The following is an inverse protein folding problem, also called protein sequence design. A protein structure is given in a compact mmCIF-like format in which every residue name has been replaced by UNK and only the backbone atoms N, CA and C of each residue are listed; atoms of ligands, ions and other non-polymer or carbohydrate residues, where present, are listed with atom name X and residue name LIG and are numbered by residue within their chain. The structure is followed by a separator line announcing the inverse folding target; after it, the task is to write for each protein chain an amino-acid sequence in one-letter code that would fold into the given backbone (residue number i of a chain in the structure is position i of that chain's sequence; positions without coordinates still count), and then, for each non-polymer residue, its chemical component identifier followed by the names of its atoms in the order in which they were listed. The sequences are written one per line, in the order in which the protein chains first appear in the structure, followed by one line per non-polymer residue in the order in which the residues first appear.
data_IF_501510935304
#
_entry.id   IF_501510935304
#
_cell.length_a   1.000
_cell.length_b   1.000
_cell.length_c   1.000
_cell.angle_alpha   90.00
_cell.angle_beta   90.00
_cell.angle_gamma   90.00
#
_symmetry.space_group_name_H-M   'P 1'
#
loop_
_entity.id
_entity.type
_entity.pdbx_description
1 polymer ?
#
# COMPACT_ATOMS: atom_id res chain seq x y z
N UNK A 1 0.67 -8.87 -67.27
CA UNK A 1 1.36 -9.74 -66.46
C UNK A 1 1.88 -8.89 -65.10
N UNK A 2 1.11 -9.14 -63.91
CA UNK A 2 0.67 -8.17 -62.64
C UNK A 2 1.76 -7.60 -61.81
N UNK A 3 1.87 -6.85 -61.57
CA UNK A 3 2.87 -5.94 -60.87
C UNK A 3 2.54 -6.10 -59.31
N UNK A 4 1.88 -6.65 -58.74
CA UNK A 4 1.82 -6.67 -57.59
C UNK A 4 0.93 -8.52 -57.23
N UNK A 5 2.56 -9.09 -56.95
CA UNK A 5 2.16 -10.50 -56.30
C UNK A 5 1.87 -10.02 -54.43
N UNK A 6 1.42 -10.01 -54.22
CA UNK A 6 1.04 -9.65 -52.84
C UNK A 6 1.19 -10.67 -51.51
N UNK A 7 2.66 -11.02 -51.30
CA UNK A 7 3.16 -11.56 -50.77
C UNK A 7 3.12 -11.64 -49.89
N UNK A 8 1.27 -11.30 -48.78
CA UNK A 8 1.35 -10.71 -47.28
C UNK A 8 2.14 -12.04 -46.71
N UNK A 9 3.09 -11.36 -45.70
CA UNK A 9 3.38 -12.67 -44.75
C UNK A 9 2.33 -13.24 -43.57
N UNK A 10 1.75 -14.32 -43.70
CA UNK A 10 0.87 -15.19 -43.18
C UNK A 10 1.39 -15.45 -41.63
N UNK A 11 0.47 -15.30 -40.87
CA UNK A 11 0.97 -15.94 -39.01
C UNK A 11 1.02 -17.01 -39.05
N UNK A 12 2.73 -17.04 -38.41
CA UNK A 12 2.62 -18.81 -38.00
C UNK A 12 1.57 -19.40 -37.29
N UNK A 13 1.14 -18.57 -36.54
CA UNK A 13 0.02 -19.36 -35.40
C UNK A 13 -1.51 -20.00 -36.11
N UNK A 14 -2.11 -18.97 -36.77
CA UNK A 14 -3.73 -18.96 -37.53
C UNK A 14 -3.32 -19.14 -39.17
N UNK A 15 -2.01 -18.50 -39.98
CA UNK A 15 -2.16 -18.37 -41.43
C UNK A 15 -3.01 -17.27 -41.93
N UNK A 16 -3.65 -16.15 -40.60
CA UNK A 16 -4.04 -15.37 -41.17
C UNK A 16 -2.71 -14.27 -41.75
N UNK A 17 -3.54 -13.11 -42.58
CA UNK A 17 -2.37 -12.17 -43.13
C UNK A 17 -1.78 -11.22 -41.59
N UNK A 18 -0.54 -11.10 -41.87
CA UNK A 18 0.01 -10.28 -40.57
C UNK A 18 -0.34 -8.17 -41.31
N UNK A 19 -0.39 -7.51 -40.21
CA UNK A 19 -0.10 -6.23 -40.19
C UNK A 19 1.56 -5.66 -40.86
N UNK A 20 1.62 -4.32 -41.80
CA UNK A 20 2.88 -4.29 -42.00
C UNK A 20 3.58 -3.47 -41.55
N UNK A 21 2.95 -2.79 -40.84
CA UNK A 21 3.61 -2.12 -39.51
C UNK A 21 3.33 -2.08 -38.33
N UNK A 22 4.30 -2.27 -36.99
CA UNK A 22 4.20 -2.12 -35.91
C UNK A 22 3.51 -3.25 -35.33
N UNK A 23 3.56 -4.63 -36.11
CA UNK A 23 3.36 -6.28 -36.07
C UNK A 23 3.84 -6.79 -34.91
N UNK A 24 3.31 -7.31 -34.00
CA UNK A 24 3.81 -8.14 -33.01
C UNK A 24 4.71 -9.13 -33.25
N UNK A 25 6.21 -9.58 -33.16
CA UNK A 25 6.24 -10.53 -33.44
C UNK A 25 6.97 -11.25 -32.79
N UNK A 26 7.26 -13.08 -32.77
CA UNK A 26 7.54 -13.98 -32.12
C UNK A 26 9.00 -14.63 -33.01
N UNK A 27 10.07 -14.74 -32.18
CA UNK A 27 11.54 -15.28 -33.44
C UNK A 27 11.62 -14.50 -34.39
N UNK A 28 11.46 -13.13 -34.62
CA UNK A 28 11.13 -12.75 -35.55
C UNK A 28 9.81 -12.77 -36.65
N UNK A 29 8.93 -13.86 -36.68
CA UNK A 29 8.10 -13.47 -37.59
C UNK A 29 6.87 -13.02 -36.50
N UNK A 30 6.31 -11.82 -37.55
CA UNK A 30 5.32 -11.06 -37.29
C UNK A 30 3.57 -12.21 -36.99
N UNK A 31 2.88 -11.24 -35.93
CA UNK A 31 1.83 -11.97 -35.92
C UNK A 31 0.92 -10.94 -36.57
N UNK A 32 -0.55 -11.89 -36.68
CA UNK A 32 -1.66 -11.20 -36.69
C UNK A 32 -2.13 -10.57 -35.57
N UNK A 33 -3.57 -9.44 -35.79
CA UNK A 33 -4.05 -8.62 -35.19
C UNK A 33 -4.63 -9.31 -33.96
N UNK A 34 -5.29 -10.40 -34.27
CA UNK A 34 -5.95 -11.03 -33.72
C UNK A 34 -4.97 -12.09 -32.36
N UNK A 35 -3.94 -12.37 -33.09
CA UNK A 35 -3.28 -13.34 -32.00
C UNK A 35 -2.12 -12.31 -31.34
N UNK A 36 -1.77 -10.95 -32.18
CA UNK A 36 -1.11 -10.31 -31.01
C UNK A 36 -2.11 -9.51 -29.66
N UNK A 37 -3.54 -9.59 -30.39
CA UNK A 37 -4.50 -9.40 -29.19
C UNK A 37 -4.39 -10.30 -27.59
N UNK A 38 -3.83 -11.67 -28.33
CA UNK A 38 -4.22 -12.47 -26.71
C UNK A 38 -2.95 -12.11 -26.03
N UNK A 39 -1.84 -11.82 -26.30
CA UNK A 39 -0.80 -11.36 -25.73
C UNK A 39 -1.23 -10.53 -24.70
N UNK A 40 -1.33 -11.71 -23.44
CA UNK A 40 -1.44 -10.79 -21.89
C UNK A 40 -0.19 -11.75 -21.18
N UNK A 41 0.97 -11.23 -21.54
CA UNK A 41 1.97 -11.31 -20.63
C UNK A 41 2.88 -10.58 -19.94
N UNK A 42 3.86 -11.03 -19.07
CA UNK A 42 5.07 -10.13 -18.22
C UNK A 42 5.41 -9.65 -19.14
N UNK A 43 5.92 -8.22 -19.39
CA UNK A 43 7.11 -7.39 -20.05
C UNK A 43 8.20 -8.17 -20.57
N UNK A 44 8.55 -8.62 -21.79
CA UNK A 44 9.66 -8.90 -21.74
C UNK A 44 9.78 -10.68 -22.03
N UNK A 45 8.71 -10.98 -21.57
CA UNK A 45 8.55 -12.51 -21.80
C UNK A 45 8.51 -12.80 -23.29
N UNK A 46 7.68 -12.28 -24.12
CA UNK A 46 7.36 -12.72 -25.53
C UNK A 46 8.58 -12.70 -26.06
N UNK A 47 9.81 -11.82 -26.11
CA UNK A 47 10.70 -11.63 -26.54
C UNK A 47 11.67 -12.74 -26.48
N UNK A 48 11.40 -13.27 -25.32
CA UNK A 48 12.72 -14.85 -25.33
C UNK A 48 12.29 -16.07 -25.57
N UNK A 49 10.69 -16.11 -26.07
CA UNK A 49 9.76 -17.37 -26.70
C UNK A 49 10.05 -17.51 -27.95
N UNK A 50 9.90 -19.12 -28.43
CA UNK A 50 9.85 -19.52 -29.20
C UNK A 50 8.52 -19.51 -29.97
N UNK A 51 8.73 -19.99 -31.26
CA UNK A 51 7.37 -20.40 -31.73
C UNK A 51 6.36 -21.34 -31.07
N UNK A 52 7.13 -22.31 -30.99
CA UNK A 52 6.53 -23.34 -30.38
C UNK A 52 5.92 -23.25 -29.00
N UNK A 53 6.43 -22.61 -28.01
CA UNK A 53 6.45 -22.13 -26.38
C UNK A 53 5.23 -20.87 -27.03
N UNK A 54 5.31 -20.20 -27.82
CA UNK A 54 4.24 -19.51 -27.93
C UNK A 54 3.07 -20.18 -28.55
N UNK A 55 3.06 -20.95 -29.08
CA UNK A 55 1.78 -22.21 -29.49
C UNK A 55 1.27 -22.36 -27.93
N UNK A 56 1.79 -22.75 -27.43
CA UNK A 56 1.28 -23.27 -25.85
C UNK A 56 0.31 -22.31 -25.39
N UNK A 57 1.34 -20.84 -25.16
CA UNK A 57 0.97 -20.06 -24.70
C UNK A 57 -1.03 -19.70 -25.06
N UNK A 58 -0.64 -20.00 -26.27
CA UNK A 58 -1.70 -19.72 -26.95
C UNK A 58 -2.71 -20.49 -26.35
N UNK A 59 -2.76 -21.75 -26.62
CA UNK A 59 -3.79 -23.24 -26.18
C UNK A 59 -3.99 -22.31 -24.75
N UNK A 60 -2.59 -21.98 -23.85
CA UNK A 60 -3.35 -22.61 -22.62
C UNK A 60 -4.00 -20.48 -22.20
N UNK A 61 -3.67 -19.94 -23.14
CA UNK A 61 -4.70 -18.60 -23.21
C UNK A 61 -6.11 -19.10 -23.63
N UNK A 62 -6.50 -19.89 -24.63
CA UNK A 62 -7.50 -20.21 -25.62
C UNK A 62 -8.61 -21.06 -24.81
N UNK A 63 -7.64 -22.09 -23.48
CA UNK A 63 -8.40 -23.19 -22.46
C UNK A 63 -8.59 -21.94 -21.46
N UNK A 64 -8.21 -20.92 -20.87
CA UNK A 64 -9.01 -19.85 -20.18
C UNK A 64 -10.64 -19.02 -20.43
N UNK A 65 -10.52 -19.18 -22.06
CA UNK A 65 -11.43 -18.19 -22.47
C UNK A 65 -12.76 -18.51 -21.37
N UNK A 66 -13.13 -20.00 -20.70
CA UNK A 66 -14.80 -19.76 -19.84
C UNK A 66 -14.51 -18.83 -18.88
N UNK A 67 -13.32 -18.48 -18.15
CA UNK A 67 -13.15 -17.94 -16.92
C UNK A 67 -13.01 -16.65 -17.42
N UNK A 68 -12.62 -15.90 -18.63
CA UNK A 68 -12.77 -14.48 -19.16
C UNK A 68 -14.24 -14.54 -19.35
N UNK A 69 -15.15 -15.05 -20.31
CA UNK A 69 -16.47 -15.06 -20.48
C UNK A 69 -17.23 -15.08 -19.21
N UNK A 70 -16.63 -15.88 -18.28
CA UNK A 70 -17.78 -15.90 -16.91
C UNK A 70 -17.49 -14.40 -16.02
N UNK A 71 -16.02 -13.59 -16.02
CA UNK A 71 -15.58 -13.14 -15.27
C UNK A 71 -16.27 -11.72 -15.13
N UNK A 72 -16.72 -11.06 -14.06
CA UNK A 72 -17.60 -9.95 -13.75
C UNK A 72 -16.79 -9.38 -12.94
N UNK A 73 -17.04 -8.24 -13.01
CA UNK A 73 -15.76 -7.04 -12.60
C UNK A 73 -16.73 -6.61 -10.97
N UNK A 74 -16.62 -7.48 -9.69
CA UNK A 74 -17.06 -6.93 -8.73
C UNK A 74 -16.82 -5.58 -7.75
N UNK A 75 -15.20 -5.90 -7.81
CA UNK A 75 -14.31 -5.05 -7.19
C UNK A 75 -13.40 -5.02 -7.93
N UNK A 76 -12.37 -2.89 -7.98
CA UNK A 76 -11.85 -2.39 -8.57
C UNK A 76 -10.94 -1.96 -7.49
N UNK A 77 -9.15 -2.05 -7.71
CA UNK A 77 -8.36 -1.16 -7.00
C UNK A 77 -7.56 -0.65 -7.66
N UNK A 78 -7.18 0.58 -7.99
CA UNK A 78 -6.53 0.74 -8.29
C UNK A 78 -5.43 1.94 -8.46
N UNK A 79 -3.91 1.42 -8.86
CA UNK A 79 -2.95 1.80 -7.94
C UNK A 79 -2.70 3.36 -8.69
N UNK A 80 -3.13 4.02 -9.08
CA UNK A 80 -3.07 5.69 -9.52
C UNK A 80 -3.13 6.02 -10.72
N UNK A 81 -2.80 6.86 -11.09
CA UNK A 81 -2.95 7.64 -12.43
C UNK A 81 -1.35 6.98 -13.30
N UNK A 82 -2.46 6.01 -14.54
CA UNK A 82 -1.53 5.71 -15.38
C UNK A 82 -0.28 3.50 -14.45
N UNK A 83 -0.62 3.83 -13.30
CA UNK A 83 -0.13 2.50 -12.84
C UNK A 83 -0.83 1.28 -12.97
N UNK A 84 -2.17 1.08 -13.83
CA UNK A 84 -3.10 0.25 -14.10
C UNK A 84 -4.06 -0.01 -12.51
N UNK A 85 -4.78 -1.63 -13.12
CA UNK A 85 -5.79 -1.61 -11.98
C UNK A 85 -5.65 -3.28 -11.67
N UNK A 86 -5.79 -3.84 -10.36
CA UNK A 86 -6.50 -5.16 -9.97
C UNK A 86 -8.11 -4.97 -10.07
N UNK A 87 -8.15 -6.44 -10.91
CA UNK A 87 -9.74 -6.52 -10.90
C UNK A 87 -10.30 -7.72 -10.03
N UNK A 88 -11.07 -7.66 -9.29
CA UNK A 88 -11.67 -9.02 -8.45
C UNK A 88 -13.21 -9.38 -8.63
N UNK A 89 -13.67 -10.56 -9.13
CA UNK A 89 -14.57 -11.01 -9.43
C UNK A 89 -15.15 -11.91 -8.07
N UNK A 90 -15.61 -11.53 -6.79
CA UNK A 90 -15.88 -11.76 -5.72
C UNK A 90 -17.25 -13.42 -6.06
N UNK A 91 -18.37 -13.03 -6.75
CA UNK A 91 -18.97 -14.06 -7.40
C UNK A 91 -18.49 -15.15 -8.15
N UNK A 92 -17.65 -15.23 -8.17
CA UNK A 92 -17.08 -16.79 -9.38
C UNK A 92 -15.49 -16.33 -8.26
N UNK A 93 -15.17 -16.08 -7.59
CA UNK A 93 -13.41 -16.15 -7.23
C UNK A 93 -12.13 -15.97 -8.07
N UNK A 94 -12.16 -15.48 -8.80
CA UNK A 94 -11.71 -14.59 -9.83
C UNK A 94 -10.82 -13.73 -9.86
N UNK A 95 -9.49 -13.27 -9.96
CA UNK A 95 -8.58 -12.76 -10.11
C UNK A 95 -7.89 -12.19 -11.62
N UNK A 96 -8.00 -10.86 -11.56
CA UNK A 96 -7.63 -10.38 -13.26
C UNK A 96 -6.17 -9.57 -12.77
N UNK A 97 -5.26 -9.34 -13.33
CA UNK A 97 -3.98 -8.57 -13.33
C UNK A 97 -4.10 -7.52 -14.20
N UNK A 98 -5.17 -7.08 -15.08
CA UNK A 98 -5.42 -5.83 -16.37
C UNK A 98 -6.91 -5.62 -16.24
N UNK A 99 -6.82 -4.63 -16.86
CA UNK A 99 -8.22 -4.20 -17.12
C UNK A 99 -8.69 -4.91 -18.54
N UNK A 100 -7.80 -4.98 -19.36
CA UNK A 100 -8.33 -5.04 -20.65
C UNK A 100 -9.09 -6.78 -20.55
N UNK A 101 -10.34 -6.88 -21.24
CA UNK A 101 -11.33 -7.97 -21.32
C UNK A 101 -10.78 -9.05 -21.75
N UNK A 102 -9.72 -9.60 -22.55
CA UNK A 102 -8.27 -10.00 -22.87
C UNK A 102 -7.72 -10.71 -22.03
N UNK A 103 -7.45 -10.40 -20.69
CA UNK A 103 -6.57 -10.64 -19.54
C UNK A 103 -6.97 -12.08 -19.08
N UNK A 104 -6.13 -12.70 -19.04
CA UNK A 104 -5.96 -13.81 -17.84
C UNK A 104 -7.20 -13.49 -16.86
N UNK A 105 -8.34 -14.51 -16.56
CA UNK A 105 -8.79 -14.69 -15.42
C UNK A 105 -8.42 -16.18 -14.33
N UNK A 106 -7.40 -15.68 -13.44
CA UNK A 106 -7.52 -16.23 -12.57
C UNK A 106 -8.00 -17.05 -11.30
N UNK A 107 -7.89 -18.25 -11.22
CA UNK A 107 -8.81 -18.79 -10.20
C UNK A 107 -7.98 -19.09 -8.82
N UNK A 108 -8.51 -19.36 -7.93
CA UNK A 108 -7.88 -19.27 -6.59
C UNK A 108 -6.92 -20.03 -6.34
N UNK A 109 -6.65 -21.12 -7.06
CA UNK A 109 -5.56 -22.38 -7.06
C UNK A 109 -4.10 -21.76 -7.95
N UNK A 110 -4.51 -20.43 -8.39
CA UNK A 110 -3.70 -20.05 -9.06
C UNK A 110 -2.56 -18.86 -8.32
N UNK A 111 -3.04 -18.73 -7.51
CA UNK A 111 -2.62 -17.72 -6.27
C UNK A 111 -2.20 -18.53 -5.15
N UNK A 112 -0.76 -18.40 -4.50
CA UNK A 112 -0.11 -18.86 -3.68
C UNK A 112 -0.04 -17.89 -2.20
N UNK A 113 0.15 -16.96 -2.63
CA UNK A 113 0.19 -15.86 -1.49
C UNK A 113 0.01 -14.06 -2.18
N UNK A 114 -0.35 -13.47 -1.27
CA UNK A 114 -0.28 -12.11 -1.40
C UNK A 114 0.41 -11.17 0.06
N UNK A 115 0.71 -10.01 -0.48
CA UNK A 115 1.45 -8.93 0.55
C UNK A 115 1.28 -7.65 0.02
N UNK A 116 0.87 -6.96 0.78
CA UNK A 116 0.65 -5.35 1.30
C UNK A 116 1.81 -4.51 1.89
N UNK A 117 2.49 -4.02 1.39
CA UNK A 117 3.95 -3.48 1.81
C UNK A 117 3.81 -2.04 2.67
N UNK A 118 3.98 -1.53 3.28
CA UNK A 118 4.45 -0.21 3.75
C UNK A 118 5.81 0.16 3.77
N UNK A 119 6.15 0.72 2.74
CA UNK A 119 7.75 0.70 2.75
C UNK A 119 8.92 -0.18 2.54
N UNK A 120 8.26 -1.16 2.70
CA UNK A 120 8.87 -2.63 2.51
C UNK A 120 8.54 -3.27 3.64
N UNK A 121 7.70 -2.54 4.49
CA UNK A 121 7.41 -3.21 5.70
C UNK A 121 6.45 -3.82 5.51
N UNK A 122 5.71 -5.43 5.53
CA UNK A 122 4.41 -5.90 5.62
C UNK A 122 3.23 -5.41 6.54
N UNK A 123 2.26 -4.73 5.89
CA UNK A 123 0.79 -4.66 6.64
C UNK A 123 -0.16 -5.77 6.61
N UNK A 124 -0.19 -6.45 5.42
CA UNK A 124 -1.02 -7.55 5.30
C UNK A 124 -0.30 -9.35 4.55
N UNK A 125 -0.49 -9.81 4.86
CA UNK A 125 -0.10 -10.84 4.51
C UNK A 125 -1.33 -12.22 4.00
N UNK A 126 -1.67 -12.71 3.12
CA UNK A 126 -2.51 -13.77 2.54
C UNK A 126 -2.10 -14.64 2.19
N UNK A 127 -1.90 -16.44 2.79
CA UNK A 127 -2.15 -17.23 2.05
C UNK A 127 -3.17 -18.48 2.07
N UNK A 128 -3.20 -19.39 1.81
CA UNK A 128 -4.71 -20.44 1.92
C UNK A 128 -4.36 -20.96 3.58
N UNK A 129 -5.43 -20.69 4.54
CA UNK A 129 -5.71 -20.59 5.56
C UNK A 129 -4.96 -19.80 6.67
N UNK A 130 -4.20 -18.50 5.88
CA UNK A 130 -3.16 -17.62 6.96
C UNK A 130 -3.65 -16.49 6.26
N UNK A 131 -4.27 -15.63 7.76
CA UNK A 131 -4.22 -14.19 6.78
C UNK A 131 -3.95 -13.06 8.12
N UNK A 132 -2.92 -12.34 7.87
CA UNK A 132 -2.17 -11.81 9.14
C UNK A 132 -2.51 -9.87 8.50
N UNK A 133 -2.80 -9.48 9.21
CA UNK A 133 -2.41 -7.40 9.36
C UNK A 133 -1.29 -7.10 10.55
N UNK A 134 -0.27 -6.24 10.35
CA UNK A 134 0.53 -5.90 11.10
C UNK A 134 0.26 -4.66 11.55
N UNK A 135 0.46 -4.12 12.39
CA UNK A 135 0.23 -2.67 13.02
C UNK A 135 1.33 -1.67 12.60
N UNK A 136 1.13 -0.82 12.02
CA UNK A 136 2.05 0.25 11.25
C UNK A 136 2.18 1.39 12.65
N UNK A 137 3.56 2.41 12.90
CA UNK A 137 3.99 2.57 13.63
C UNK A 137 3.74 4.40 13.49
N UNK A 138 2.85 4.37 12.13
CA UNK A 138 2.90 5.66 11.67
C UNK A 138 2.22 6.78 12.61
N UNK A 139 1.64 6.44 13.93
CA UNK A 139 1.23 7.47 15.24
C UNK A 139 3.03 7.89 16.02
N UNK A 140 3.75 6.63 16.00
CA UNK A 140 4.79 7.39 16.79
C UNK A 140 5.71 7.95 15.66
N UNK A 141 5.87 7.45 14.56
CA UNK A 141 6.28 9.05 13.76
C UNK A 141 6.14 10.10 13.30
N UNK A 142 4.71 10.08 13.69
CA UNK A 142 3.37 11.38 13.26
C UNK A 142 4.20 12.50 14.22
N UNK A 143 4.27 11.48 15.68
CA UNK A 143 4.25 12.67 17.38
C UNK A 143 5.75 12.59 17.38
N UNK A 144 6.74 12.14 16.70
CA UNK A 144 8.44 12.83 16.63
C UNK A 144 8.08 13.90 15.28
N UNK A 145 7.81 13.82 14.46
CA UNK A 145 7.76 15.03 13.39
C UNK A 145 7.05 16.30 13.88
N UNK A 146 6.06 16.13 15.05
CA UNK A 146 5.21 17.20 15.37
C UNK A 146 5.79 18.46 15.81
N UNK A 147 7.03 18.08 16.81
CA UNK A 147 7.90 19.78 16.60
C UNK A 147 8.88 20.41 15.74
N UNK A 148 8.89 19.66 14.97
CA UNK A 148 9.55 20.32 13.89
C UNK A 148 8.46 20.43 13.13
N UNK A 149 7.31 20.61 12.74
CA UNK A 149 6.22 20.82 12.37
C UNK A 149 5.21 22.19 12.74
N UNK A 150 5.46 21.95 14.27
CA UNK A 150 5.01 23.17 15.02
C UNK A 150 6.41 24.61 15.08
N UNK A 151 7.65 24.16 14.57
CA UNK A 151 8.53 25.14 14.73
C UNK A 151 8.26 25.66 13.34
N UNK A 152 7.86 25.17 11.77
CA UNK A 152 7.62 25.32 10.64
C UNK A 152 6.54 25.82 10.65
N UNK A 153 5.58 26.03 11.46
CA UNK A 153 4.34 26.56 11.11
C UNK A 153 4.51 28.07 12.36
N UNK A 154 5.21 28.18 13.47
CA UNK A 154 5.68 29.19 13.54
C UNK A 154 6.46 29.90 13.10
N UNK A 155 7.59 29.72 12.77
CA UNK A 155 8.43 30.81 11.47
C UNK A 155 7.63 31.02 10.40
N UNK A 156 6.54 30.85 10.07
CA UNK A 156 5.55 30.80 8.98
C UNK A 156 4.67 31.52 9.36
N UNK A 157 4.46 31.32 10.33
CA UNK A 157 3.52 32.43 10.95
C UNK A 157 4.17 33.69 11.01
N UNK A 158 5.38 34.23 11.74
CA UNK A 158 6.24 35.19 12.21
C UNK A 158 6.49 35.88 10.38
N UNK A 159 6.80 35.06 9.53
CA UNK A 159 7.12 35.60 7.96
C UNK A 159 5.99 35.89 7.13
N UNK A 160 4.83 35.53 7.28
CA UNK A 160 3.37 35.77 7.33
C UNK A 160 3.05 37.18 7.90
N UNK A 161 3.45 37.32 9.39
CA UNK A 161 3.21 38.54 10.01
C UNK A 161 4.56 40.22 9.73
N UNK A 162 5.08 39.18 9.29
CA UNK A 162 6.25 40.42 9.07
C UNK A 162 6.23 41.32 7.34
N UNK A 163 5.34 40.13 6.47
CA UNK A 163 5.02 40.32 5.06
C UNK A 163 3.74 41.58 5.40
N UNK A 164 3.18 41.34 6.17
CA UNK A 164 1.84 42.09 6.39
C UNK A 164 2.37 43.37 7.02
N UNK A 165 3.32 43.56 7.78
CA UNK A 165 3.95 44.52 8.06
C UNK A 165 4.17 45.45 7.42
N UNK A 166 5.23 44.42 6.43
CA UNK A 166 5.78 45.52 5.36
C UNK A 166 5.06 46.34 4.04
N UNK A 167 3.88 45.53 3.56
CA UNK A 167 2.64 45.80 3.06
C UNK A 167 1.51 47.06 3.45
N UNK A 168 1.62 47.01 4.84
CA UNK A 168 0.87 48.24 5.38
C UNK A 168 2.05 49.40 5.37
N UNK A 169 3.27 48.90 5.60
CA UNK A 169 3.81 50.37 5.70
C UNK A 169 4.39 50.59 4.25
N UNK A 170 4.46 50.15 3.11
CA UNK A 170 4.80 50.40 1.78
C UNK A 170 3.17 51.20 0.92
N UNK A 171 1.99 50.42 1.76
CA UNK A 171 0.70 51.07 1.41
C UNK A 171 1.07 53.18 1.89
N UNK A 172 1.29 52.93 3.68
CA UNK A 172 1.41 54.37 4.43
C UNK A 172 3.29 54.91 3.89
N UNK A 173 4.07 54.44 3.48
CA UNK A 173 4.69 55.20 2.37
C UNK A 173 4.72 55.68 1.10
N UNK A 174 3.31 55.38 0.59
CA UNK A 174 3.35 55.88 -1.03
C UNK A 174 2.56 57.03 -1.02
N UNK A 175 2.72 57.51 0.57
CA UNK A 175 2.02 59.38 1.06
C UNK A 175 3.29 60.00 0.91
N UNK A 176 4.27 59.60 1.55
CA UNK A 176 5.48 60.62 2.08
C UNK A 176 6.63 59.91 0.67
N UNK A 177 7.33 61.08 0.01
CA UNK A 177 8.00 61.25 -0.84
C UNK A 177 9.66 61.08 -0.02
N UNK A 178 10.04 60.11 0.04
CA UNK A 178 11.04 59.49 1.02
C UNK A 178 11.40 58.15 0.38
N UNK A 179 12.16 57.57 -1.02
CA UNK A 179 12.79 56.53 -0.81
C UNK A 179 13.84 56.45 -0.17
N UNK A 180 13.90 55.51 1.07
CA UNK A 180 14.84 54.63 1.31
C UNK A 180 14.38 53.31 1.05
N UNK A 181 15.54 52.95 -0.04
CA UNK A 181 15.86 51.76 -0.61
C UNK A 181 16.31 51.23 0.70
N UNK A 182 15.87 50.92 1.64
CA UNK A 182 17.42 50.39 2.39
C UNK A 182 17.70 48.67 2.39
N UNK A 183 18.61 47.91 1.79
CA UNK A 183 19.02 47.08 1.11
C UNK A 183 19.38 46.03 2.27
N UNK A 184 19.72 46.15 3.42
CA UNK A 184 19.67 45.20 4.75
C UNK A 184 18.50 44.60 5.19
N UNK A 185 17.42 44.99 4.87
CA UNK A 185 16.03 44.18 5.05
C UNK A 185 16.01 43.06 3.82
N UNK A 186 16.10 43.13 2.73
CA UNK A 186 15.81 42.36 2.05
C UNK A 186 16.73 40.94 1.88
N UNK A 187 17.88 41.21 2.84
CA UNK A 187 18.79 40.31 3.32
C UNK A 187 18.79 39.23 4.16
N UNK A 188 17.82 40.02 4.88
CA UNK A 188 17.22 38.83 6.40
C UNK A 188 16.00 38.23 5.82
N UNK A 189 15.01 38.09 4.49
CA UNK A 189 13.90 37.47 4.94
C UNK A 189 13.80 36.47 3.66
N UNK A 190 14.13 35.40 4.34
CA UNK A 190 13.74 34.24 3.71
C UNK A 190 12.90 33.40 4.33
N UNK A 191 12.01 33.33 3.09
CA UNK A 191 10.21 32.39 3.40
C UNK A 191 11.23 31.17 3.64
N UNK A 192 10.22 30.81 4.89
CA UNK A 192 10.93 29.40 5.62
C UNK A 192 10.05 28.48 4.32
N UNK A 193 10.62 26.99 4.32
CA UNK A 193 10.74 26.14 3.30
C UNK A 193 10.43 24.85 4.19
N UNK A 194 9.26 24.11 3.70
CA UNK A 194 8.64 23.07 4.43
C UNK A 194 9.71 22.03 4.33
N UNK A 195 10.91 21.46 4.70
CA UNK A 195 11.89 20.15 4.66
C UNK A 195 11.26 18.89 5.20
N UNK A 196 10.35 18.58 5.76
CA UNK A 196 10.09 17.13 6.04
C UNK A 196 9.43 16.24 5.28
N UNK A 197 10.31 15.27 5.58
CA UNK A 197 10.35 14.08 4.43
C UNK A 197 8.85 13.53 5.79
N UNK A 198 8.02 13.03 4.50
CA UNK A 198 6.93 12.15 4.55
C UNK A 198 7.38 10.84 5.35
N UNK A 199 6.19 10.60 6.46
CA UNK A 199 6.69 9.22 7.09
C UNK A 199 6.63 8.33 6.24
N UNK A 200 5.83 7.84 5.01
CA UNK A 200 5.94 7.17 4.38
C UNK A 200 5.82 7.71 3.06
N UNK A 201 6.75 6.80 2.48
CA UNK A 201 7.08 6.68 0.87
C UNK A 201 5.87 6.30 -0.59
N UNK A 202 5.80 5.13 0.13
CA UNK A 202 4.94 4.04 -0.51
C UNK A 202 4.36 2.99 0.12
N UNK A 203 3.40 2.44 -0.68
CA UNK A 203 2.49 0.98 -0.77
C UNK A 203 3.01 0.30 -1.69
N UNK A 204 2.85 -0.68 -1.27
CA UNK A 204 3.07 -1.77 -3.01
C UNK A 204 2.33 -3.32 -2.40
N UNK A 205 1.55 -3.73 -3.83
CA UNK A 205 0.95 -4.94 -3.82
C UNK A 205 1.55 -5.71 -4.42
N UNK A 206 1.96 -6.79 -3.86
CA UNK A 206 2.64 -8.38 -4.32
C UNK A 206 1.93 -9.64 -4.46
N UNK A 207 1.69 -10.26 -5.38
CA UNK A 207 1.16 -11.16 -5.71
C UNK A 207 1.79 -12.10 -6.20
N UNK A 208 2.37 -13.75 -5.12
CA UNK A 208 2.74 -14.35 -5.85
C UNK A 208 1.76 -15.81 -6.76
N UNK A 209 1.91 -16.12 -7.79
CA UNK A 209 1.47 -16.84 -8.73
C UNK A 209 1.70 -18.32 -8.81
N UNK A 210 0.85 -19.23 -9.05
CA UNK A 210 1.22 -20.38 -9.94
C UNK A 210 1.08 -20.49 -11.15
N UNK A 211 1.30 -19.49 -12.06
CA UNK A 211 0.35 -19.63 -13.31
C UNK A 211 1.86 -20.02 -14.32
N UNK A 212 1.65 -20.56 -15.09
CA UNK A 212 2.83 -20.98 -16.26
C UNK A 212 3.75 -20.00 -16.61
N UNK A 213 3.05 -18.75 -16.91
CA UNK A 213 3.46 -17.71 -17.19
C UNK A 213 3.52 -15.81 -16.74
N UNK A 214 2.48 -16.04 -15.89
CA UNK A 214 2.88 -15.08 -14.74
C UNK A 214 3.35 -15.61 -13.64
N UNK A 215 4.26 -15.31 -12.74
CA UNK A 215 5.03 -15.59 -11.37
C UNK A 215 4.71 -14.72 -10.54
N UNK A 216 4.27 -13.67 -10.92
CA UNK A 216 4.43 -12.44 -9.49
C UNK A 216 3.88 -11.13 -10.26
N UNK A 217 3.15 -10.69 -9.52
CA UNK A 217 2.44 -9.14 -9.49
C UNK A 217 3.43 -8.59 -8.43
N UNK A 218 3.63 -7.40 -9.24
CA UNK A 218 3.78 -5.96 -8.41
C UNK A 218 3.58 -4.67 -8.96
N UNK A 219 3.32 -4.35 -7.91
CA UNK A 219 2.58 -2.95 -8.16
C UNK A 219 2.66 -2.06 -7.19
N UNK A 220 3.20 -0.50 -7.28
CA UNK A 220 3.74 0.19 -6.60
C UNK A 220 2.47 1.46 -6.40
N UNK A 221 1.79 1.98 -4.60
CA UNK A 221 0.94 3.14 -5.25
C UNK A 221 1.45 4.46 -4.05
N UNK A 222 1.47 5.24 -4.42
CA UNK A 222 1.97 6.60 -3.60
C UNK A 222 1.44 6.43 -2.15
N UNK A 223 2.12 7.26 -1.47
CA UNK A 223 1.38 7.82 -0.01
C UNK A 223 0.92 9.29 0.03
N UNK A 224 -0.32 9.08 1.65
CA UNK A 224 -0.38 10.58 1.97
C UNK A 224 1.48 11.50 1.75
N UNK A 225 1.01 12.19 1.64
CA UNK A 225 1.66 13.89 1.64
C UNK A 225 1.63 15.24 2.38
N UNK A 226 2.37 15.27 2.99
CA UNK A 226 2.43 16.73 3.99
C UNK A 226 1.96 17.77 2.86
N UNK A 227 0.96 19.24 3.04
CA UNK A 227 0.48 19.97 2.50
C UNK A 227 2.17 21.00 2.78
N UNK A 228 2.79 21.35 2.03
CA UNK A 228 3.67 22.57 2.14
C UNK A 228 4.20 23.25 2.36
N UNK A 229 2.38 24.04 2.13
CA UNK A 229 2.17 25.40 2.93
C UNK A 229 1.10 25.17 4.21
N UNK A 230 0.74 24.10 4.45
CA UNK A 230 -0.39 24.13 6.14
C UNK A 230 0.33 22.41 6.37
N UNK A 231 1.38 22.08 6.55
CA UNK A 231 1.64 20.86 7.37
C UNK A 231 0.98 20.33 8.41
N UNK A 232 0.13 18.96 8.08
CA UNK A 232 -0.28 18.54 9.45
C UNK A 232 -0.48 16.97 9.88
N UNK A 233 -0.15 16.77 11.06
CA UNK A 233 -0.09 15.79 11.83
C UNK A 233 -1.21 14.92 11.70
N UNK A 234 -2.07 15.26 11.91
CA UNK A 234 -3.85 15.10 11.97
C UNK A 234 -3.83 15.04 10.22
N UNK A 235 -4.60 15.78 9.63
CA UNK A 235 -4.74 15.68 7.86
C UNK A 235 -3.94 14.30 7.27
N UNK A 236 -2.68 14.27 7.99
CA UNK A 236 -2.01 13.59 7.16
C UNK A 236 -2.29 12.11 8.01
N UNK A 237 -2.67 11.88 8.98
CA UNK A 237 -3.27 10.28 9.89
C UNK A 237 -4.13 10.49 9.27
N UNK A 238 -5.33 11.59 8.85
CA UNK A 238 -6.63 10.88 8.25
C UNK A 238 -6.54 10.37 6.57
N UNK A 239 -5.65 10.95 5.95
CA UNK A 239 -5.04 10.63 4.66
C UNK A 239 -4.25 9.22 4.85
N UNK A 240 -3.67 9.11 5.33
CA UNK A 240 -3.44 7.80 5.70
C UNK A 240 -4.30 6.26 6.22
N UNK A 241 -4.55 6.91 6.72
CA UNK A 241 -6.31 6.24 7.33
C UNK A 241 -6.83 5.73 6.25
N UNK A 242 -7.38 6.70 5.36
CA UNK A 242 -7.99 6.32 4.32
C UNK A 242 -7.72 5.64 3.00
N UNK A 243 -6.12 5.40 2.97
CA UNK A 243 -5.40 5.10 2.54
C UNK A 243 -5.51 3.47 2.36
N UNK A 244 -5.04 3.24 3.63
CA UNK A 244 -5.18 1.86 4.50
C UNK A 244 -6.10 0.89 5.02
N UNK A 245 -7.58 1.90 5.21
CA UNK A 245 -8.72 1.08 4.64
C UNK A 245 -8.62 0.78 3.51
N UNK A 246 -8.44 1.25 2.14
CA UNK A 246 -8.31 0.84 0.86
C UNK A 246 -8.05 0.04 0.57
N UNK A 247 -6.47 -0.44 1.42
CA UNK A 247 -5.77 -1.59 0.88
C UNK A 247 -6.47 -2.36 1.71
N UNK A 248 -6.99 -2.01 2.76
CA UNK A 248 -7.30 -3.19 4.42
C UNK A 248 -8.70 -4.40 2.68
N UNK A 249 -9.41 -2.96 2.91
CA UNK A 249 -10.36 -3.27 1.61
C UNK A 249 -9.80 -4.54 0.46
N UNK A 250 -9.03 -4.31 0.00
CA UNK A 250 -8.21 -5.00 -1.00
C UNK A 250 -7.75 -6.42 -0.73
N UNK A 251 -7.00 -6.43 0.70
CA UNK A 251 -6.70 -7.54 1.08
C UNK A 251 -7.63 -8.68 1.84
N UNK A 252 -9.21 -7.84 2.11
CA UNK A 252 -9.83 -9.04 2.58
C UNK A 252 -10.14 -9.52 1.60
N UNK A 253 -10.47 -8.87 0.24
CA UNK A 253 -11.41 -9.10 -0.74
C UNK A 253 -10.64 -10.36 -1.70
N UNK A 254 -8.99 -9.89 -1.81
CA UNK A 254 -8.12 -11.23 -2.15
C UNK A 254 -8.01 -12.24 -1.36
N UNK A 255 -8.45 -12.02 -0.42
CA UNK A 255 -8.27 -13.18 0.93
C UNK A 255 -9.44 -14.14 1.03
N UNK A 256 -10.71 -13.20 0.35
CA UNK A 256 -11.76 -14.10 0.37
C UNK A 256 -11.84 -14.58 -1.21
N UNK A 257 -11.41 -14.34 -2.37
CA UNK A 257 -10.72 -15.10 -3.58
C UNK A 257 -9.90 -16.57 -2.65
N UNK A 258 -9.05 -15.92 -2.22
CA UNK A 258 -7.68 -17.43 -1.75
C UNK A 258 -8.76 -18.40 -0.60
N UNK A 259 -9.84 -17.86 0.15
CA UNK A 259 -9.81 -18.93 1.41
C UNK A 259 -10.93 -18.34 2.00
N UNK A 260 -12.68 -17.58 1.87
CA UNK A 260 -13.21 -17.94 2.25
C UNK A 260 -13.58 -17.74 3.61
N UNK A 261 -12.68 -18.64 4.28
CA UNK A 261 -12.79 -19.37 5.69
C UNK A 261 -11.69 -18.48 6.46
N UNK A 262 -10.84 -18.58 5.99
CA UNK A 262 -9.25 -17.07 6.51
C UNK A 262 -10.07 -16.45 7.62
N UNK A 263 -9.60 -16.35 8.89
CA UNK A 263 -9.90 -15.08 9.40
C UNK A 263 -8.51 -14.15 9.55
N UNK A 264 -8.38 -13.21 9.68
CA UNK A 264 -7.35 -12.24 9.85
C UNK A 264 -7.24 -12.30 11.27
N UNK A 265 -6.00 -12.31 11.47
CA UNK A 265 -4.80 -12.20 12.87
C UNK A 265 -4.62 -11.14 12.69
N UNK A 266 -4.58 -10.25 13.93
CA UNK A 266 -3.83 -8.96 14.04
C UNK A 266 -2.61 -9.22 14.83
N UNK A 267 -2.02 -9.17 14.25
CA UNK A 267 -0.15 -8.93 14.85
C UNK A 267 0.36 -7.79 15.02
N UNK A 268 0.45 -7.46 16.37
CA UNK A 268 1.36 -6.58 17.01
C UNK A 268 3.37 -6.87 16.78
N UNK A 269 4.04 -6.21 16.25
CA UNK A 269 5.23 -6.82 15.61
C UNK A 269 6.14 -5.92 17.06
N UNK A 270 5.36 -4.84 18.40
CA UNK A 270 6.09 -4.55 19.31
C UNK A 270 5.72 -5.28 20.38
N UNK A 271 4.85 -5.98 19.92
CA UNK A 271 4.42 -7.32 21.43
C UNK A 271 5.46 -8.39 21.52
N UNK A 272 6.39 -8.62 20.37
CA UNK A 272 7.11 -9.81 20.19
C UNK A 272 8.55 -8.92 21.01
N UNK A 273 8.87 -7.77 21.32
CA UNK A 273 10.21 -7.40 21.94
C UNK A 273 9.84 -7.71 23.27
N UNK A 274 8.45 -7.76 24.22
CA UNK A 274 8.18 -8.61 25.37
C UNK A 274 8.27 -9.88 25.83
N UNK A 275 8.74 -10.10 24.26
CA UNK A 275 8.41 -12.13 24.58
C UNK A 275 9.67 -12.89 24.16
N UNK A 276 11.12 -12.21 24.57
CA UNK A 276 11.93 -13.11 25.10
C UNK A 276 12.54 -13.46 26.87
N UNK A 277 11.79 -13.36 27.42
CA UNK A 277 12.28 -14.42 28.44
C UNK A 277 10.99 -16.18 28.51
N UNK A 278 11.16 -16.91 28.35
CA UNK A 278 10.72 -17.63 28.95
C UNK A 278 10.09 -17.92 30.47
N UNK A 279 8.65 -17.75 30.36
CA UNK A 279 7.58 -18.16 31.12
C UNK A 279 7.68 -19.81 31.23
N UNK A 280 7.72 -20.38 31.99
CA UNK A 280 7.55 -21.79 32.32
C UNK A 280 6.14 -21.92 32.26
N UNK A 281 5.74 -23.02 31.60
CA UNK A 281 4.47 -23.55 31.78
C UNK A 281 3.35 -23.41 33.23
N UNK A 282 2.63 -23.16 33.04
CA UNK A 282 1.62 -22.89 34.06
C UNK A 282 1.22 -24.48 34.74
N UNK A 283 1.80 -24.03 35.86
CA UNK A 283 1.40 -25.19 37.00
C UNK A 283 0.31 -24.70 37.74
N UNK A 284 -1.10 -25.30 38.05
CA UNK A 284 -2.17 -24.60 38.46
C UNK A 284 -2.32 -23.82 39.99
N UNK A 285 -2.78 -23.09 39.75
CA UNK A 285 -3.51 -21.82 40.76
C UNK A 285 -3.19 -22.20 42.45
N UNK A 286 -2.10 -21.47 43.18
CA UNK A 286 -1.75 -21.40 44.47
C UNK A 286 -2.24 -19.95 45.01
N UNK A 287 -3.19 -19.76 45.75
CA UNK A 287 -3.56 -18.84 46.75
C UNK A 287 -2.57 -17.89 47.23
N UNK A 288 -2.27 -16.90 47.09
CA UNK A 288 -1.31 -16.02 47.29
C UNK A 288 -1.36 -15.77 48.61
N UNK A 289 -0.37 -15.84 49.88
CA UNK A 289 -0.74 -15.15 50.79
C UNK A 289 -0.59 -13.73 50.94
N UNK A 290 -1.64 -13.31 51.53
CA UNK A 290 -2.27 -11.88 51.84
C UNK A 290 -0.90 -11.15 52.52
N UNK A 291 -0.41 -11.62 53.61
CA UNK A 291 0.98 -11.00 54.26
C UNK A 291 2.03 -10.79 53.37
N UNK A 292 2.43 -11.41 52.64
CA UNK A 292 3.39 -11.11 51.09
C UNK A 292 2.82 -9.98 50.40
N UNK A 293 1.43 -10.52 49.53
CA UNK A 293 1.19 -9.60 48.42
C UNK A 293 0.28 -8.60 48.94
N UNK A 294 -0.07 -7.98 50.10
CA UNK A 294 -0.86 -6.65 50.59
C UNK A 294 0.70 -5.25 50.43
N UNK A 295 1.90 -5.89 51.18
CA UNK A 295 2.59 -4.92 50.78
C UNK A 295 3.06 -4.44 49.49
N UNK A 296 3.08 -5.04 48.45
CA UNK A 296 3.41 -5.11 47.15
C UNK A 296 2.56 -4.24 46.42
N UNK A 297 1.29 -4.47 46.54
CA UNK A 297 0.31 -3.78 45.89
C UNK A 297 0.17 -2.45 46.34
N UNK A 298 0.37 -2.20 48.04
CA UNK A 298 0.37 -0.94 48.50
C UNK A 298 1.62 -0.17 48.00
N UNK A 299 2.83 -0.60 47.85
CA UNK A 299 3.96 0.21 47.13
C UNK A 299 3.60 0.68 45.47
N UNK A 300 2.64 -0.50 44.94
CA UNK A 300 2.20 0.04 43.51
C UNK A 300 1.27 1.13 43.62
N UNK A 301 0.43 0.80 44.66
CA UNK A 301 -0.75 2.35 44.85
C UNK A 301 0.13 3.41 45.25
N UNK A 302 1.17 3.46 46.19
CA UNK A 302 2.18 5.02 46.73
C UNK A 302 2.80 5.14 45.46
N UNK A 303 3.39 4.25 44.35
CA UNK A 303 3.77 4.87 43.32
C UNK A 303 3.24 5.00 42.13
N UNK A 304 1.95 5.08 42.50
CA UNK A 304 0.65 5.54 41.61
C UNK A 304 0.39 4.72 40.06
N UNK A 305 1.03 3.64 40.34
CA UNK A 305 0.99 2.97 39.24
C UNK A 305 -0.68 2.05 39.11
N UNK A 306 -1.20 1.79 40.88
CA UNK A 306 -2.16 1.41 40.14
C UNK A 306 -3.47 2.75 40.94
N UNK A 307 -5.03 2.61 40.93
CA UNK A 307 -5.75 3.02 41.77
C UNK A 307 -6.19 2.72 42.96
N UNK A 308 -6.35 3.71 43.49
CA UNK A 308 -6.69 2.92 45.21
C UNK A 308 -8.08 2.21 45.03
N UNK A 309 -8.88 2.19 43.98
CA UNK A 309 -9.91 1.44 43.74
C UNK A 309 -9.87 -0.15 43.56
N UNK A 310 -8.54 -0.15 42.70
CA UNK A 310 -7.68 -1.67 42.14
C UNK A 310 -7.09 -2.10 43.29
N UNK A 311 -6.35 -1.02 44.02
CA UNK A 311 -5.97 -1.82 45.14
C UNK A 311 -6.83 -2.15 46.36
N UNK A 312 -8.17 -1.65 46.71
CA UNK A 312 -9.52 -2.21 47.67
C UNK A 312 -9.78 -3.69 47.21
N UNK A 313 -9.81 -4.06 45.64
CA UNK A 313 -10.37 -4.54 45.01
C UNK A 313 -9.63 -5.94 45.14
N UNK A 314 -7.89 -6.08 44.84
CA UNK A 314 -7.22 -6.98 44.74
C UNK A 314 -6.76 -7.10 46.81
N UNK A 315 -7.41 -6.64 47.80
CA UNK A 315 -6.96 -6.47 49.20
C UNK A 315 -8.28 -7.29 49.45
N UNK A 316 -9.69 -7.20 48.62
CA UNK A 316 -10.50 -8.27 49.11
C UNK A 316 -10.42 -9.68 48.54
N UNK A 317 -10.37 -9.45 47.35
CA UNK A 317 -9.67 -10.69 46.94
C UNK A 317 -8.74 -11.44 47.31
N UNK A 318 -7.53 -11.03 48.30
CA UNK A 318 -6.56 -11.37 49.01
C UNK A 318 -7.21 -11.89 49.75
N UNK A 319 -7.97 -11.26 50.84
CA UNK A 319 -8.04 -11.75 52.34
C UNK A 319 -9.54 -12.96 51.95
N UNK A 320 -10.15 -12.79 51.16
CA UNK A 320 -11.38 -14.17 50.73
C UNK A 320 -13.12 -12.90 51.09
N UNK A 321 -12.71 -11.27 51.22
CA UNK A 321 -13.93 -10.59 51.35
C UNK A 321 -14.78 -10.15 50.52
#
# INVERSE_FOLDING_TARGET
MGLFTNNKKLCPICGNPTPRLLASAVEGQNLCKECAAKIDLPDGVLNSMTLDEFREYINCYDANKPLRDSFTETYRYDFGFFKGSLLLDMDHQLLRLGVVDTAFALEPSDIKSFRILEDGEVLYEGEKGNFRSCKSDIKERLNELKPRIDEYRMLRHQYEMMEEMRRSMEDSRRDDNFRRDDPDYRDRMTEPDFNIPNPVEKFAVEITLDHPYWKSFYKETGAPKFDSNQPSTIDYLDDYTQKTEGLHALAQNLMQIIDPQAQEQVIDPHASTRSTQSAPQAAPVQAEDPTVALPKYKALLDAGVITAEEFEAKKKQLLGL
#
